data_IF_648439627165
#
_entry.id   IF_648439627165
#
_cell.length_a   1.000
_cell.length_b   1.000
_cell.length_c   1.000
_cell.angle_alpha   90.00
_cell.angle_beta   90.00
_cell.angle_gamma   90.00
#
_symmetry.space_group_name_H-M   'P 1'
#
loop_
_entity.id
_entity.type
_entity.pdbx_description
1 polymer ?
#
# COMPACT_ATOMS: atom_id res chain seq x y z
N UNK A 1 23.30 -9.26 -1.97
CA UNK A 1 21.89 -9.60 -1.36
C UNK A 1 21.20 -8.19 -1.73
N UNK A 2 20.01 -8.78 -2.57
CA UNK A 2 19.13 -7.66 -2.92
C UNK A 2 17.84 -6.74 -1.77
N UNK A 3 17.82 -6.14 -1.41
CA UNK A 3 16.77 -5.48 -0.92
C UNK A 3 15.06 -4.30 -1.65
N UNK A 4 14.24 -5.15 -1.18
CA UNK A 4 12.69 -4.48 -2.08
C UNK A 4 12.45 -4.10 -0.98
N UNK A 5 12.20 -2.67 -1.51
CA UNK A 5 11.39 -1.49 -0.60
C UNK A 5 9.79 -0.84 -1.38
N UNK A 6 8.92 -0.77 -0.47
CA UNK A 6 7.57 -0.04 -1.22
C UNK A 6 7.41 1.31 -0.43
N UNK A 7 6.85 2.19 -1.38
CA UNK A 7 6.68 4.00 -0.30
C UNK A 7 5.56 4.05 -0.88
N UNK A 8 4.44 4.10 -0.36
CA UNK A 8 3.48 4.69 -0.52
C UNK A 8 3.31 6.07 -0.66
N UNK A 9 2.94 6.56 -1.92
CA UNK A 9 3.09 8.36 -1.69
C UNK A 9 1.35 8.96 -1.03
N UNK A 10 1.50 10.20 -0.48
CA UNK A 10 0.17 10.92 -0.39
C UNK A 10 -0.65 11.37 -1.07
N UNK A 11 -2.38 11.28 -1.26
CA UNK A 11 -2.67 12.17 -2.03
C UNK A 11 -2.32 13.34 -2.05
N UNK A 12 -2.47 14.09 -3.32
CA UNK A 12 -1.71 15.53 -3.47
C UNK A 12 -3.13 16.51 -3.34
N UNK A 13 -3.41 17.71 -3.12
CA UNK A 13 -4.58 18.21 -4.06
C UNK A 13 -5.16 18.35 -5.30
N UNK A 14 -6.12 18.05 -5.35
CA UNK A 14 -6.99 17.53 -6.54
C UNK A 14 -6.73 16.46 -7.27
N UNK A 15 -6.06 15.67 -6.44
CA UNK A 15 -6.22 14.11 -7.32
C UNK A 15 -7.51 13.57 -6.07
N UNK A 16 -8.49 12.94 -7.21
CA UNK A 16 -9.48 12.46 -6.78
C UNK A 16 -9.25 10.72 -6.19
N UNK A 17 -9.82 11.31 -4.69
CA UNK A 17 -9.40 9.50 -4.19
C UNK A 17 -9.91 9.93 -2.77
N UNK A 18 -11.14 9.96 -2.26
CA UNK A 18 -11.28 10.10 -0.77
C UNK A 18 -10.62 8.78 -0.10
N UNK A 19 -10.80 7.65 -0.73
CA UNK A 19 -10.31 6.17 -0.21
C UNK A 19 -8.97 5.99 -1.16
N UNK A 20 -7.76 5.47 -0.76
CA UNK A 20 -6.57 4.40 -0.66
C UNK A 20 -7.58 2.90 -1.06
N UNK A 21 -6.82 2.24 -1.84
CA UNK A 21 -6.96 0.83 -2.39
C UNK A 21 -5.90 0.21 -1.30
N UNK A 22 -5.35 0.57 -0.62
CA UNK A 22 -4.12 0.40 0.66
C UNK A 22 -5.07 0.09 1.68
N UNK A 23 -5.09 -1.62 2.20
CA UNK A 23 -5.76 -1.56 3.41
C UNK A 23 -5.08 -1.98 4.60
N UNK A 24 -4.10 -2.28 4.33
CA UNK A 24 -2.86 -2.54 6.02
C UNK A 24 -1.63 -2.59 5.42
N UNK A 25 -0.54 -1.80 6.33
CA UNK A 25 0.57 -1.88 6.27
C UNK A 25 1.23 -2.72 7.51
N UNK A 26 1.82 -3.34 7.11
CA UNK A 26 2.74 -4.20 8.70
C UNK A 26 4.15 -3.75 8.77
N UNK A 27 4.53 -3.83 9.96
CA UNK A 27 5.87 -2.97 10.31
C UNK A 27 6.89 -4.16 9.80
N UNK A 28 6.49 -5.54 9.33
CA UNK A 28 7.42 -6.79 8.67
C UNK A 28 7.89 -6.34 7.20
N UNK A 29 7.13 -5.34 6.75
CA UNK A 29 6.99 -5.54 5.30
C UNK A 29 5.78 -5.53 4.43
N UNK A 30 4.29 -6.56 5.10
CA UNK A 30 3.75 -6.49 4.58
C UNK A 30 2.87 -5.53 3.92
N UNK A 31 2.06 -5.75 2.83
CA UNK A 31 1.17 -4.97 2.07
C UNK A 31 0.07 -5.23 1.71
N UNK A 32 -1.60 -4.98 2.21
CA UNK A 32 -2.65 -5.50 1.65
C UNK A 32 -3.32 -4.54 0.56
N UNK A 33 -3.44 -4.89 -0.70
CA UNK A 33 -4.04 -3.95 -1.30
C UNK A 33 -5.35 -4.66 -1.61
N UNK A 34 -6.40 -3.91 -1.59
CA UNK A 34 -8.10 -4.17 -1.83
C UNK A 34 -8.18 -3.30 -3.09
N UNK A 35 -8.89 -3.93 -4.21
CA UNK A 35 -9.41 -3.74 -5.28
C UNK A 35 -10.61 -3.73 -5.29
N UNK A 36 -11.16 -2.39 -5.00
CA UNK A 36 -12.82 -2.52 -5.33
C UNK A 36 -13.33 -2.92 -6.44
N UNK A 37 -12.56 -2.86 -7.40
CA UNK A 37 -13.30 -3.44 -8.54
C UNK A 37 -13.73 -5.02 -8.84
N UNK A 38 -13.27 -5.64 -7.99
CA UNK A 38 -13.22 -7.21 -7.79
C UNK A 38 -13.74 -7.51 -6.76
N UNK A 39 -14.61 -7.70 -6.07
CA UNK A 39 -15.54 -8.05 -4.41
C UNK A 39 -14.54 -9.50 -4.62
N UNK A 40 -14.68 -9.90 -3.30
CA UNK A 40 -13.71 -10.78 -2.21
C UNK A 40 -12.94 -11.08 -2.45
N UNK A 41 -12.47 -12.04 -2.43
CA UNK A 41 -10.85 -12.75 -1.87
C UNK A 41 -9.54 -12.30 -2.95
N UNK A 42 -10.61 -12.30 -4.36
CA UNK A 42 -9.68 -11.88 -5.48
C UNK A 42 -9.59 -10.34 -5.79
N UNK A 43 -10.01 -9.29 -4.80
CA UNK A 43 -9.93 -8.07 -4.77
C UNK A 43 -8.42 -7.68 -3.60
N UNK A 44 -8.71 -8.97 -3.40
CA UNK A 44 -7.42 -8.27 -1.81
C UNK A 44 -5.79 -9.33 -2.33
N UNK A 45 -4.69 -8.50 -2.54
CA UNK A 45 -3.56 -9.23 -2.36
C UNK A 45 -2.46 -8.45 -1.12
N UNK A 46 -2.29 -9.70 -0.86
CA UNK A 46 -0.79 -9.29 0.00
C UNK A 46 0.48 -9.20 -0.62
N UNK A 47 1.32 -8.19 -0.30
CA UNK A 47 2.70 -8.10 -0.83
C UNK A 47 3.44 -8.18 0.43
N UNK A 48 4.74 -8.96 0.36
CA UNK A 48 6.02 -8.93 1.03
C UNK A 48 7.06 -8.10 0.66
N UNK A 49 7.36 -7.22 1.62
CA UNK A 49 9.08 -6.66 1.06
C UNK A 49 9.67 -6.04 2.31
N UNK A 50 10.69 -6.14 1.94
CA UNK A 50 11.67 -5.83 3.01
C UNK A 50 11.65 -5.03 3.95
N UNK A 51 10.87 -3.73 3.34
CA UNK A 51 10.12 -2.76 4.14
C UNK A 51 8.82 -2.01 3.28
N UNK A 52 8.07 -1.45 4.13
CA UNK A 52 6.94 -0.78 3.66
C UNK A 52 6.81 1.00 4.41
N UNK A 53 7.33 1.77 3.75
CA UNK A 53 7.32 3.28 4.26
C UNK A 53 5.65 4.07 3.77
N UNK A 54 4.74 4.03 4.46
CA UNK A 54 3.72 4.77 4.85
C UNK A 54 3.24 5.82 3.94
N UNK A 55 2.56 6.67 4.02
CA UNK A 55 2.45 7.73 3.49
C UNK A 55 2.62 9.22 4.32
N UNK A 56 2.89 9.10 5.36
CA UNK A 56 3.72 9.95 6.15
C UNK A 56 5.35 9.76 6.40
N UNK A 57 5.83 9.06 5.52
CA UNK A 57 7.17 8.68 6.01
C UNK A 57 8.10 9.74 5.62
N UNK A 58 9.09 10.24 6.43
CA UNK A 58 9.87 11.32 6.00
C UNK A 58 11.03 10.72 5.09
N UNK A 59 11.92 11.65 4.54
CA UNK A 59 13.24 11.28 4.31
C UNK A 59 14.02 10.70 4.83
#
# INVERSE_FOLDING_TARGET
NIRVYCRIRPFLPGEAGDKSIIDYIGDDGDLLVSNPSKPGRDGQHMFKFSKVFGPRATQ
#
